data_IF_104129356624
#
_entry.id   IF_104129356624
#
_cell.length_a   1.000
_cell.length_b   1.000
_cell.length_c   1.000
_cell.angle_alpha   90.00
_cell.angle_beta   90.00
_cell.angle_gamma   90.00
#
_symmetry.space_group_name_H-M   'P 1'
#
loop_
_entity.id
_entity.type
_entity.pdbx_description
1 polymer ?
#
# COMPACT_ATOMS: atom_id res chain seq x y z
N UNK A 1 -7.41 -2.91 5.44
CA UNK A 1 -8.12 -2.76 4.70
C UNK A 1 -9.74 -3.28 4.39
N UNK A 2 -10.61 -3.15 4.97
CA UNK A 2 -11.74 -4.01 3.84
C UNK A 2 -12.25 -3.07 2.42
N UNK A 3 -13.13 -3.52 1.75
CA UNK A 3 -13.73 -3.18 0.67
C UNK A 3 -13.84 -1.18 0.93
N UNK A 4 -14.55 -0.97 2.33
CA UNK A 4 -15.25 0.47 2.34
C UNK A 4 -14.73 0.51 3.82
N UNK A 5 -14.62 1.64 4.55
CA UNK A 5 -14.62 2.34 5.70
C UNK A 5 -15.56 1.79 6.74
N UNK A 6 -16.85 1.34 6.10
CA UNK A 6 -18.34 1.01 6.73
C UNK A 6 -18.12 -0.34 7.15
N UNK A 7 -17.30 -1.40 5.98
CA UNK A 7 -17.44 -2.73 6.40
C UNK A 7 -16.19 -2.93 7.72
N UNK A 8 -16.76 -3.71 8.31
CA UNK A 8 -15.26 -4.56 9.37
C UNK A 8 -15.26 -6.02 9.15
N UNK A 9 -14.26 -6.60 9.76
CA UNK A 9 -13.42 -7.66 9.45
C UNK A 9 -14.26 -8.63 9.56
N UNK A 10 -15.60 -8.32 10.58
CA UNK A 10 -16.44 -9.65 11.10
C UNK A 10 -17.44 -9.99 9.54
N UNK A 11 -17.47 -9.22 8.94
CA UNK A 11 -18.04 -9.74 7.63
C UNK A 11 -17.55 -10.33 7.09
N UNK A 12 -16.42 -10.75 6.99
CA UNK A 12 -15.83 -11.59 6.61
C UNK A 12 -15.03 -11.45 4.94
N UNK A 13 -14.11 -12.62 4.57
CA UNK A 13 -13.47 -11.94 2.93
C UNK A 13 -14.21 -12.37 2.13
N UNK A 14 -15.35 -12.47 1.94
CA UNK A 14 -17.09 -13.18 1.16
C UNK A 14 -16.93 -11.37 -0.10
N UNK A 15 -17.01 -10.51 1.07
CA UNK A 15 -17.12 -9.00 0.61
C UNK A 15 -16.28 -8.77 -0.74
N UNK A 16 -15.23 -9.51 -0.69
CA UNK A 16 -14.20 -9.11 -1.89
C UNK A 16 -14.68 -9.57 -3.41
N UNK A 17 -15.93 -10.59 -3.03
CA UNK A 17 -16.09 -11.27 -4.43
C UNK A 17 -16.65 -10.42 -5.61
N UNK A 18 -17.44 -9.44 -4.89
CA UNK A 18 -18.23 -8.39 -5.78
C UNK A 18 -17.53 -7.30 -6.20
N UNK A 19 -16.51 -7.03 -5.85
CA UNK A 19 -15.39 -5.55 -5.95
C UNK A 19 -14.32 -5.19 -6.92
N UNK A 20 -15.06 -4.86 -8.21
CA UNK A 20 -14.25 -5.29 -9.14
C UNK A 20 -12.66 -4.10 -9.19
N UNK A 21 -12.54 -3.59 -7.69
CA UNK A 21 -11.17 -3.15 -8.09
C UNK A 21 -9.85 -3.77 -7.46
N UNK A 22 -8.83 -3.31 -8.06
CA UNK A 22 -7.32 -4.50 -8.21
C UNK A 22 -7.55 -4.63 -6.82
N UNK A 23 -7.22 -3.84 -5.83
CA UNK A 23 -7.44 -4.66 -4.30
C UNK A 23 -7.94 -6.28 -3.86
N UNK A 24 -9.12 -5.76 -4.19
CA UNK A 24 -9.99 -7.07 -3.92
C UNK A 24 -10.00 -8.73 -5.27
N UNK A 25 -9.37 -7.72 -6.49
CA UNK A 25 -9.16 -8.65 -7.41
C UNK A 25 -7.61 -9.86 -7.02
N UNK A 26 -7.02 -9.01 -6.42
CA UNK A 26 -5.85 -9.91 -5.97
C UNK A 26 -5.81 -10.30 -4.66
N UNK A 27 -6.70 -10.26 -3.97
CA UNK A 27 -7.11 -10.75 -2.19
C UNK A 27 -7.89 -12.04 -2.65
N UNK A 28 -8.34 -11.87 -3.68
CA UNK A 28 -9.20 -13.45 -4.35
C UNK A 28 -8.41 -14.44 -4.82
N UNK A 29 -7.93 -13.72 -6.19
CA UNK A 29 -6.90 -14.81 -6.36
C UNK A 29 -5.23 -15.05 -5.80
N UNK A 30 -5.11 -14.87 -4.44
CA UNK A 30 -4.28 -15.17 -3.55
C UNK A 30 -4.96 -15.42 -2.61
N UNK A 31 -6.50 -15.99 -2.49
CA UNK A 31 -7.47 -15.84 -1.27
C UNK A 31 -6.47 -16.43 0.12
N UNK A 32 -5.89 -17.24 -0.10
CA UNK A 32 -4.98 -18.00 1.14
C UNK A 32 -4.58 -17.07 2.08
N UNK A 33 -3.47 -15.92 1.64
CA UNK A 33 -3.25 -14.60 2.02
C UNK A 33 -3.80 -13.73 2.90
N UNK A 34 -5.20 -13.73 2.27
CA UNK A 34 -6.39 -12.95 2.65
C UNK A 34 -6.82 -13.54 3.78
N UNK A 35 -7.26 -14.41 3.53
CA UNK A 35 -7.97 -15.43 4.81
C UNK A 35 -7.08 -15.56 5.93
N UNK A 36 -5.36 -15.57 5.86
CA UNK A 36 -4.67 -15.79 6.90
C UNK A 36 -4.95 -14.17 7.56
N UNK A 37 -4.54 -13.42 6.94
CA UNK A 37 -4.65 -11.61 7.51
C UNK A 37 -5.60 -11.65 8.04
N UNK A 38 -7.13 -11.98 7.77
CA UNK A 38 -8.46 -11.76 8.06
C UNK A 38 -8.03 -12.61 9.35
N UNK A 39 -8.24 -13.50 9.74
CA UNK A 39 -8.68 -14.58 10.44
C UNK A 39 -7.71 -14.99 11.50
N UNK A 40 -6.29 -15.41 11.18
CA UNK A 40 -5.37 -16.44 11.68
C UNK A 40 -4.07 -15.48 12.04
N UNK A 41 -3.99 -13.90 11.23
CA UNK A 41 -2.80 -13.04 12.19
C UNK A 41 -3.13 -12.65 13.09
N UNK A 42 -2.12 -12.53 13.77
CA UNK A 42 -2.00 -12.13 15.92
C UNK A 42 -1.84 -10.27 14.99
N UNK A 43 -2.82 -9.55 16.43
CA UNK A 43 -3.31 -8.54 16.37
C UNK A 43 -3.57 -8.14 18.04
N UNK A 44 -2.84 -7.32 18.25
CA UNK A 44 -2.25 -6.71 19.61
C UNK A 44 -2.91 -8.18 20.72
N UNK A 45 -2.72 -9.29 20.39
CA UNK A 45 -2.61 -10.51 21.23
C UNK A 45 -3.40 -11.41 20.87
N UNK A 46 -5.06 -10.85 20.29
CA UNK A 46 -5.86 -11.22 19.65
C UNK A 46 -5.50 -12.23 18.56
N UNK A 47 -6.19 -13.35 17.75
CA UNK A 47 -6.00 -14.04 16.65
C UNK A 47 -6.85 -13.41 15.68
N UNK A 48 -6.44 -12.96 14.40
CA UNK A 48 -7.34 -12.65 13.54
C UNK A 48 -8.17 -10.52 13.79
N UNK A 49 -8.61 -10.41 12.99
CA UNK A 49 -9.03 -9.01 13.08
C UNK A 49 -10.80 -9.06 13.17
N UNK A 50 -11.07 -7.60 14.30
CA UNK A 50 -12.06 -7.55 14.01
C UNK A 50 -12.49 -6.09 14.06
N UNK A 51 -13.57 -5.94 14.38
CA UNK A 51 -13.77 -4.16 14.23
C UNK A 51 -13.03 -3.44 15.47
N UNK A 52 -12.89 -4.12 16.72
CA UNK A 52 -11.69 -3.24 17.62
C UNK A 52 -9.85 -3.77 17.72
N UNK A 53 -9.68 -4.53 16.84
CA UNK A 53 -8.87 -5.35 16.53
C UNK A 53 -8.13 -5.28 15.10
N UNK A 54 -7.72 -4.22 15.08
CA UNK A 54 -7.33 -4.38 13.38
C UNK A 54 -5.77 -3.94 13.37
N UNK A 55 -4.93 -4.18 12.15
CA UNK A 55 -3.64 -4.10 11.68
C UNK A 55 -3.80 -2.81 11.42
N UNK A 56 -3.04 -2.15 12.26
CA UNK A 56 -2.62 -0.60 11.83
C UNK A 56 -1.49 -0.47 11.33
N UNK A 57 -0.69 -0.56 9.87
CA UNK A 57 0.26 -0.34 9.30
C UNK A 57 1.02 1.11 9.41
N UNK A 58 -0.19 2.30 9.98
CA UNK A 58 0.23 3.23 10.27
C UNK A 58 0.86 3.94 11.53
N UNK A 59 0.48 2.85 12.86
CA UNK A 59 0.70 3.43 13.86
C UNK A 59 2.08 3.95 14.37
N UNK A 60 3.54 3.42 13.69
CA UNK A 60 4.52 3.91 14.19
C UNK A 60 4.60 5.04 13.94
N UNK A 61 4.17 5.60 12.52
CA UNK A 61 4.34 7.07 11.94
C UNK A 61 2.85 7.57 12.58
N UNK A 62 1.75 7.38 12.79
CA UNK A 62 1.15 8.37 14.11
C UNK A 62 2.14 8.53 15.23
N UNK A 63 3.10 7.92 15.59
CA UNK A 63 3.53 7.95 16.75
C UNK A 63 4.64 9.02 16.79
N UNK A 64 5.56 8.90 15.49
CA UNK A 64 6.93 9.79 15.21
C UNK A 64 5.81 11.00 14.73
N UNK A 65 4.54 11.35 14.35
CA UNK A 65 3.87 12.61 13.87
C UNK A 65 2.66 13.30 15.13
N UNK A 66 3.19 12.66 16.26
CA UNK A 66 2.75 13.16 17.62
C UNK A 66 1.08 12.94 17.41
N UNK A 67 0.45 11.94 16.76
CA UNK A 67 -1.07 11.26 16.69
C UNK A 67 -1.36 10.50 17.39
N UNK A 68 -1.18 10.24 18.83
CA UNK A 68 -0.99 9.51 19.76
C UNK A 68 -2.68 9.46 20.10
N UNK A 69 -3.38 10.33 20.14
CA UNK A 69 -4.76 10.82 19.74
C UNK A 69 -5.35 10.64 19.23
N UNK A 70 -5.50 10.41 17.99
CA UNK A 70 -5.70 10.20 16.84
C UNK A 70 -6.78 11.68 16.53
N UNK A 71 -5.80 12.44 16.19
CA UNK A 71 -6.50 14.38 16.41
C UNK A 71 -6.20 14.45 14.72
N UNK A 72 -4.85 13.80 14.47
CA UNK A 72 -4.79 14.17 13.06
C UNK A 72 -5.72 13.59 12.18
N UNK A 73 -5.26 12.08 12.46
CA UNK A 73 -6.44 11.02 11.48
C UNK A 73 -6.77 10.15 12.90
N UNK A 74 -7.75 9.46 12.09
CA UNK A 74 -8.56 8.13 12.74
C UNK A 74 -8.50 7.06 11.80
N UNK A 75 -8.24 6.14 11.95
CA UNK A 75 -8.26 4.18 11.38
C UNK A 75 -9.36 4.31 11.48
N UNK A 76 -10.24 3.82 10.40
CA UNK A 76 -11.63 3.17 10.32
C UNK A 76 -11.70 2.23 9.36
N UNK A 77 -11.68 0.78 10.11
CA UNK A 77 -11.56 -0.06 9.21
C UNK A 77 -10.23 -0.28 7.68
N UNK A 78 -9.17 -0.19 8.47
CA UNK A 78 -8.20 0.22 7.83
C UNK A 78 -7.73 1.16 6.85
N UNK A 79 -8.81 2.34 6.93
CA UNK A 79 -9.02 4.00 6.56
C UNK A 79 -8.34 4.68 7.01
N UNK A 80 -8.08 5.53 6.55
CA UNK A 80 -7.21 6.91 7.29
C UNK A 80 -8.30 8.13 7.09
N UNK A 81 -9.10 8.41 7.76
CA UNK A 81 -10.11 9.36 8.05
C UNK A 81 -9.06 10.89 8.82
N UNK A 82 -8.59 11.18 8.26
CA UNK A 82 -7.86 12.35 8.41
C UNK A 82 -8.63 13.86 8.74
N UNK A 83 -8.80 14.67 9.54
CA UNK A 83 -9.22 16.14 10.12
C UNK A 83 -8.57 17.54 9.03
N UNK A 84 -8.56 18.03 8.30
CA UNK A 84 -8.30 19.40 7.70
C UNK A 84 -6.93 19.99 8.67
N UNK A 85 -7.13 20.33 9.61
CA UNK A 85 -6.09 20.84 10.78
C UNK A 85 -5.10 20.22 10.77
N UNK A 86 -5.56 18.07 10.80
CA UNK A 86 -4.14 17.03 10.92
C UNK A 86 -3.49 17.39 9.57
N UNK A 87 -4.60 17.31 8.44
CA UNK A 87 -3.45 17.35 7.17
C UNK A 87 -2.54 18.21 7.21
N UNK A 88 -2.97 19.45 7.68
CA UNK A 88 -2.43 20.73 7.62
C UNK A 88 -0.96 20.75 8.23
N UNK A 89 -0.67 20.32 9.86
CA UNK A 89 -0.05 19.83 10.72
C UNK A 89 0.85 19.23 10.06
N UNK A 90 0.51 18.17 9.67
CA UNK A 90 1.50 16.53 8.64
C UNK A 90 2.10 17.52 7.49
N UNK A 91 1.52 18.36 6.71
CA UNK A 91 2.27 19.13 5.36
C UNK A 91 3.15 19.81 5.95
N UNK A 92 2.85 20.54 6.85
CA UNK A 92 3.82 21.67 7.60
C UNK A 92 5.29 20.95 8.59
N UNK A 93 4.92 20.15 8.88
CA UNK A 93 5.78 18.89 9.60
C UNK A 93 6.76 18.17 8.70
N UNK A 94 6.09 17.64 7.24
CA UNK A 94 6.93 17.82 5.98
C UNK A 94 7.73 18.26 5.43
N UNK A 95 7.17 19.51 4.90
CA UNK A 95 7.79 20.31 3.90
C UNK A 95 9.11 20.69 4.81
N UNK A 96 8.99 20.89 6.13
CA UNK A 96 10.38 21.62 6.94
C UNK A 96 11.26 20.08 7.40
N UNK A 97 10.78 18.87 7.06
CA UNK A 97 12.07 18.11 7.67
C UNK A 97 13.14 17.71 6.00
N UNK A 98 14.05 17.45 6.72
CA UNK A 98 15.03 17.09 6.03
C UNK A 98 14.63 15.52 5.21
N UNK A 99 15.48 15.48 3.94
CA UNK A 99 15.42 13.95 3.57
C UNK A 99 15.59 12.73 4.29
N UNK A 100 16.46 12.89 5.35
CA UNK A 100 16.73 12.11 5.97
C UNK A 100 15.95 11.65 7.57
N UNK A 101 15.06 12.88 7.59
CA UNK A 101 14.06 12.68 8.23
C UNK A 101 12.68 12.33 8.07
N UNK A 102 12.51 12.58 6.61
CA UNK A 102 11.77 11.89 5.70
C UNK A 102 11.88 10.46 5.76
N UNK A 103 13.29 10.06 5.48
CA UNK A 103 13.52 8.54 5.18
C UNK A 103 13.12 8.10 6.49
N UNK A 104 13.49 8.14 7.89
CA UNK A 104 13.29 7.51 9.02
C UNK A 104 11.62 7.47 9.20
N UNK A 105 10.75 8.74 8.78
CA UNK A 105 9.61 8.40 8.30
C UNK A 105 8.87 7.29 7.96
N UNK A 106 9.56 7.00 6.39
CA UNK A 106 9.21 5.93 5.55
C UNK A 106 9.76 4.78 5.90
N UNK A 107 10.27 4.12 7.18
CA UNK A 107 11.07 3.21 7.57
C UNK A 107 9.90 3.04 8.85
N UNK A 108 9.44 4.01 9.10
CA UNK A 108 8.24 3.28 9.99
C UNK A 108 6.53 2.99 9.55
N UNK A 109 7.02 2.96 8.20
CA UNK A 109 5.36 2.39 7.62
C UNK A 109 5.56 0.53 7.83
N UNK A 110 4.55 0.15 8.17
CA UNK A 110 4.56 -1.41 7.95
C UNK A 110 3.76 -1.79 7.00
N UNK A 111 4.24 -3.07 6.35
CA UNK A 111 3.66 -3.65 5.13
C UNK A 111 3.61 -4.97 5.47
N UNK A 112 1.93 -5.74 5.38
CA UNK A 112 1.54 -7.21 5.13
C UNK A 112 2.27 -7.62 4.48
N UNK A 113 3.33 -8.65 4.54
CA UNK A 113 3.55 -9.54 3.40
C UNK A 113 3.17 -11.08 4.08
N UNK A 114 2.17 -12.14 2.57
CA UNK A 114 2.38 -13.56 2.66
C UNK A 114 3.30 -14.14 1.91
N UNK A 115 4.11 -14.93 2.40
CA UNK A 115 4.94 -15.44 1.81
C UNK A 115 4.95 -16.86 0.88
N UNK A 116 5.04 -16.87 -0.32
CA UNK A 116 5.04 -18.18 -1.32
C UNK A 116 3.22 -19.13 -0.62
N UNK A 117 2.56 -17.72 -1.14
CA UNK A 117 0.79 -17.62 -0.79
C UNK A 117 0.09 -18.82 -2.18
N UNK A 118 -0.66 -19.82 -1.79
CA UNK A 118 -0.92 -20.03 -3.11
C UNK A 118 -2.10 -19.57 -3.73
N UNK A 119 -1.84 -19.32 -4.92
CA UNK A 119 -3.22 -19.21 -5.98
C UNK A 119 -3.94 -19.96 -6.38
N UNK A 120 -5.00 -19.45 -6.09
CA UNK A 120 -6.35 -19.67 -5.62
C UNK A 120 -7.72 -19.91 -6.79
N UNK A 121 -7.00 -19.07 -8.21
CA UNK A 121 -7.44 -18.85 -9.53
C UNK A 121 -7.58 -20.59 -9.69
N UNK A 122 -8.48 -21.18 -10.72
CA UNK A 122 -8.75 -22.43 -11.17
C UNK A 122 -7.78 -22.49 -12.40
N UNK A 123 -7.00 -24.15 -11.99
CA UNK A 123 -5.68 -23.86 -13.18
C UNK A 123 -4.32 -23.62 -12.61
N UNK A 124 -4.60 -22.61 -11.22
CA UNK A 124 -3.16 -22.38 -11.38
C UNK A 124 -2.14 -23.30 -10.20
N UNK A 125 -1.10 -23.93 -10.36
CA UNK A 125 -0.41 -24.27 -9.63
C UNK A 125 1.12 -23.60 -8.56
N UNK A 126 1.12 -22.53 -9.14
CA UNK A 126 2.09 -21.83 -8.62
C UNK A 126 2.06 -21.21 -7.55
N UNK A 127 2.87 -20.74 -6.80
CA UNK A 127 3.00 -19.58 -5.02
C UNK A 127 2.93 -18.47 -5.62
N UNK A 128 2.82 -17.56 -4.58
CA UNK A 128 2.93 -16.12 -5.33
C UNK A 128 3.39 -15.25 -3.90
N UNK A 129 4.40 -14.61 -3.35
CA UNK A 129 4.49 -13.71 -2.39
C UNK A 129 3.81 -12.56 -2.70
N UNK A 130 2.50 -12.28 -1.76
CA UNK A 130 1.88 -11.27 -1.70
C UNK A 130 1.98 -9.76 -0.50
N UNK A 131 2.47 -8.68 -1.10
CA UNK A 131 2.98 -7.50 -0.05
C UNK A 131 1.19 -6.84 -0.50
N UNK A 132 0.73 -6.69 0.89
CA UNK A 132 -0.52 -6.05 1.73
C UNK A 132 0.09 -4.32 1.69
N UNK A 133 -0.32 -3.51 1.22
CA UNK A 133 -0.18 -2.03 1.31
C UNK A 133 -1.40 -1.06 0.58
N UNK A 134 -1.27 0.10 0.81
CA UNK A 134 -2.46 0.78 0.31
C UNK A 134 -1.85 2.04 0.20
N UNK A 135 -2.09 2.71 -0.16
CA UNK A 135 -2.24 4.39 0.00
C UNK A 135 -3.35 5.02 0.40
N UNK A 136 -3.11 6.71 0.81
CA UNK A 136 -4.48 7.09 1.49
C UNK A 136 -5.58 7.14 0.94
N UNK A 137 -6.64 7.13 1.06
CA UNK A 137 -8.26 7.48 0.49
C UNK A 137 -8.21 8.64 0.74
N UNK A 138 -7.63 9.16 -0.64
CA UNK A 138 -7.89 11.48 -0.51
C UNK A 138 -9.02 11.46 -0.94
N UNK A 139 -9.77 10.58 -2.25
CA UNK A 139 -10.97 10.54 -2.44
C UNK A 139 -12.15 10.47 -1.71
N UNK A 140 -11.97 9.44 -0.55
CA UNK A 140 -12.74 9.71 0.39
C UNK A 140 -13.07 10.23 1.38
N UNK A 141 -12.28 11.77 1.63
CA UNK A 141 -12.63 13.01 2.04
C UNK A 141 -13.11 14.16 1.03
N UNK A 142 -13.93 15.02 1.78
CA UNK A 142 -14.45 15.99 1.06
C UNK A 142 -13.23 17.10 0.95
N UNK A 143 -12.05 16.80 1.34
CA UNK A 143 -11.02 17.61 1.60
C UNK A 143 -9.93 18.15 0.03
N UNK A 144 -9.69 18.88 -0.13
CA UNK A 144 -8.96 19.42 -1.42
C UNK A 144 -8.17 18.39 -1.44
N UNK A 145 -6.96 17.61 -2.67
CA UNK A 145 -6.08 16.59 -2.61
C UNK A 145 -4.88 17.03 -2.71
N UNK A 146 -4.69 18.80 -2.83
CA UNK A 146 -3.48 19.06 -2.44
C UNK A 146 -3.23 19.46 -0.83
N UNK A 147 -3.99 19.06 0.13
CA UNK A 147 -3.45 19.07 1.45
C UNK A 147 -3.38 17.42 1.80
N UNK A 148 -4.18 16.99 1.49
CA UNK A 148 -3.05 15.30 1.28
C UNK A 148 -1.87 14.86 0.75
N UNK A 149 -1.69 15.62 -0.29
CA UNK A 149 -0.12 15.60 -1.23
C UNK A 149 1.10 14.63 -0.35
N UNK A 150 1.51 15.77 0.40
CA UNK A 150 2.82 15.59 1.00
C UNK A 150 2.77 13.84 2.16
N UNK A 151 1.34 14.38 2.51
CA UNK A 151 1.08 12.99 3.24
C UNK A 151 0.86 11.75 2.82
N UNK A 152 0.00 11.76 1.57
CA UNK A 152 -0.18 10.74 0.49
C UNK A 152 1.01 10.19 0.11
N UNK A 153 2.28 11.27 -0.73
CA UNK A 153 3.17 11.02 -1.50
C UNK A 153 4.63 9.96 -0.09
N UNK A 154 4.49 11.00 1.49
CA UNK A 154 5.37 9.78 2.19
C UNK A 154 4.57 8.25 2.38
N UNK A 155 3.93 8.35 2.02
CA UNK A 155 3.02 6.60 2.63
C UNK A 155 3.05 6.26 1.20
N UNK A 156 3.01 6.66 -0.27
CA UNK A 156 3.45 5.95 -1.21
C UNK A 156 4.68 5.43 -1.72
N UNK A 157 6.22 6.40 -1.28
CA UNK A 157 7.05 6.27 -1.37
C UNK A 157 7.41 4.87 -0.07
N UNK A 158 6.97 4.97 0.85
CA UNK A 158 7.68 4.15 1.83
C UNK A 158 6.58 2.24 1.49
N UNK A 159 5.45 2.88 0.70
CA UNK A 159 4.53 1.51 0.53
C UNK A 159 5.45 1.00 -0.79
N UNK A 160 5.95 1.45 -1.77
CA UNK A 160 6.69 1.07 -2.81
C UNK A 160 8.23 0.67 -2.63
N UNK A 161 8.65 1.20 -1.33
CA UNK A 161 10.18 0.91 -1.00
C UNK A 161 9.75 -0.53 -0.47
N UNK A 162 8.95 -0.33 0.33
CA UNK A 162 8.95 -1.98 1.35
C UNK A 162 8.59 -3.22 -0.05
N UNK A 163 7.98 -2.61 -0.61
CA UNK A 163 7.24 -3.88 -1.95
C UNK A 163 8.83 -4.45 -2.19
N UNK A 164 9.56 -3.40 -2.74
CA UNK A 164 10.68 -3.81 -3.70
C UNK A 164 11.67 -4.28 -2.60
N UNK A 165 11.67 -4.27 -1.21
CA UNK A 165 12.31 -4.65 -0.33
C UNK A 165 11.96 -5.87 -0.08
N UNK A 166 10.49 -6.25 -0.21
CA UNK A 166 10.29 -7.55 -0.41
C UNK A 166 10.31 -8.39 -1.15
N UNK A 167 10.39 -7.71 -2.70
CA UNK A 167 10.84 -8.67 -4.00
C UNK A 167 12.17 -9.10 -3.81
N UNK A 168 13.17 -8.32 -3.13
CA UNK A 168 14.47 -8.55 -3.00
C UNK A 168 14.57 -9.99 -2.25
N UNK A 169 13.82 -9.63 -1.18
CA UNK A 169 14.25 -10.94 -0.29
C UNK A 169 13.68 -11.66 -0.92
N UNK A 170 12.15 -11.96 -1.30
CA UNK A 170 11.57 -13.01 -2.51
C UNK A 170 13.23 -13.43 -3.28
N UNK A 171 13.40 -13.05 -4.21
CA UNK A 171 14.49 -13.46 -5.04
C UNK A 171 15.74 -13.90 -4.73
N UNK A 172 16.15 -13.55 -3.46
CA UNK A 172 17.15 -14.12 -2.27
C UNK A 172 16.89 -15.52 -2.42
N UNK A 173 15.53 -15.38 -1.47
CA UNK A 173 15.37 -16.78 -1.28
C UNK A 173 14.56 -18.22 -2.24
N UNK A 174 13.94 -17.55 -3.06
CA UNK A 174 13.46 -18.16 -3.91
C UNK A 174 13.98 -18.34 -5.90
N UNK A 175 15.14 -17.42 -6.18
CA UNK A 175 15.35 -17.53 -7.30
C UNK A 175 14.01 -16.25 -8.37
N UNK A 176 13.31 -16.12 -7.50
CA UNK A 176 12.23 -15.43 -8.52
C UNK A 176 12.21 -14.18 -8.33
N UNK A 177 12.86 -13.22 -9.84
CA UNK A 177 12.90 -11.82 -9.56
C UNK A 177 11.78 -10.77 -9.93
N UNK A 178 10.59 -11.72 -10.82
CA UNK A 178 9.77 -10.75 -11.25
C UNK A 178 8.55 -10.28 -10.42
N UNK A 179 8.48 -8.93 -10.43
CA UNK A 179 7.85 -8.09 -9.81
C UNK A 179 6.61 -7.60 -10.14
N UNK A 180 5.68 -7.78 -9.27
CA UNK A 180 4.41 -6.95 -10.75
C UNK A 180 3.93 -5.70 -9.47
N UNK A 181 4.22 -4.76 -9.67
CA UNK A 181 3.60 -3.54 -9.16
C UNK A 181 2.01 -2.94 -9.49
N UNK A 182 1.35 -2.56 -8.44
CA UNK A 182 0.19 -1.81 -8.87
C UNK A 182 0.26 -0.13 -9.01
N UNK A 183 -0.47 0.25 -9.63
CA UNK A 183 -1.22 1.35 -9.19
C UNK A 183 -2.03 2.53 -7.97
N UNK A 184 -0.79 1.97 -6.91
CA UNK A 184 -1.63 1.83 -5.71
C UNK A 184 -2.25 3.41 -5.25
N UNK A 185 -3.70 3.10 -5.02
CA UNK A 185 -4.77 4.53 -4.58
C UNK A 185 -5.39 5.12 -6.17
N UNK A 186 -4.38 4.75 -6.96
CA UNK A 186 -4.90 5.30 -8.70
C UNK A 186 -5.97 5.33 -9.35
N UNK A 187 -6.80 4.60 -8.51
CA UNK A 187 -8.36 4.33 -8.79
C UNK A 187 -9.22 5.43 -7.86
N UNK A 188 -10.30 4.19 -7.36
CA UNK A 188 -11.40 5.02 -5.97
C UNK A 188 -10.18 5.86 -4.91
N UNK A 189 -9.20 5.45 -4.77
CA UNK A 189 -8.49 6.21 -3.42
C UNK A 189 -8.02 7.58 -4.50
N UNK A 190 -8.14 7.54 -5.28
CA UNK A 190 -7.94 9.15 -5.97
C UNK A 190 -6.41 10.03 -5.80
N UNK A 191 -5.58 9.16 -5.49
CA UNK A 191 -4.37 10.11 -5.29
C UNK A 191 -3.81 10.15 -7.09
N UNK A 192 -2.62 10.96 -7.10
CA UNK A 192 -2.63 11.76 -8.58
C UNK A 192 -1.78 10.78 -9.02
N UNK A 193 -1.84 10.78 -9.98
CA UNK A 193 -1.15 9.76 -11.06
C UNK A 193 0.85 10.11 -11.22
N UNK A 194 1.21 11.69 -10.72
CA UNK A 194 2.17 12.10 -10.67
C UNK A 194 2.71 11.28 -9.27
N UNK A 195 2.12 11.50 -8.15
CA UNK A 195 2.86 11.01 -6.82
C UNK A 195 2.87 9.67 -6.77
N UNK A 196 2.49 8.30 -7.70
CA UNK A 196 2.31 6.84 -7.35
C UNK A 196 3.44 6.87 -8.65
N UNK A 197 3.82 7.48 -9.97
CA UNK A 197 4.66 7.24 -10.50
C UNK A 197 6.02 7.48 -9.93
N UNK A 198 5.99 8.87 -9.26
CA UNK A 198 7.49 9.29 -8.35
C UNK A 198 7.67 8.79 -7.59
N UNK A 199 7.04 7.77 -6.72
CA UNK A 199 6.97 6.86 -5.76
C UNK A 199 7.85 5.70 -6.07
N UNK A 200 7.37 5.49 -7.47
CA UNK A 200 7.61 3.83 -7.97
C UNK A 200 9.49 4.43 -8.91
N UNK A 201 9.32 5.40 -9.38
CA UNK A 201 10.76 5.66 -9.70
C UNK A 201 11.74 5.79 -8.70
N UNK A 202 11.23 6.69 -7.44
CA UNK A 202 12.29 6.79 -6.24
C UNK A 202 12.55 4.88 -5.59
N UNK A 203 11.66 4.31 -5.58
CA UNK A 203 11.57 2.80 -5.38
C UNK A 203 12.87 2.30 -6.27
N UNK A 204 12.16 2.28 -7.82
CA UNK A 204 13.17 1.91 -8.34
C UNK A 204 14.63 2.14 -8.80
N UNK A 205 15.07 3.29 -8.23
CA UNK A 205 16.46 3.93 -8.56
C UNK A 205 17.02 3.04 -7.02
N UNK A 206 16.37 3.54 -6.15
CA UNK A 206 17.26 3.23 -4.71
C UNK A 206 17.28 1.63 -4.65
N UNK A 207 16.94 0.88 -5.59
CA UNK A 207 17.14 -0.22 -5.37
C UNK A 207 17.86 -0.79 -6.91
N UNK A 208 17.94 -0.11 -7.71
CA UNK A 208 18.66 -0.34 -9.04
C UNK A 208 19.76 -1.07 -9.15
N UNK A 209 20.43 -1.04 -8.15
CA UNK A 209 21.67 -2.69 -8.10
C UNK A 209 21.19 -3.86 -8.10
N UNK A 210 19.97 -4.32 -7.50
CA UNK A 210 19.09 -5.17 -7.34
C UNK A 210 18.63 -5.85 -8.63
N UNK A 211 19.54 -7.12 -9.27
CA UNK A 211 18.28 -7.42 -10.35
C UNK A 211 16.86 -8.42 -10.48
N UNK A 212 16.00 -7.02 -10.43
CA UNK A 212 14.80 -7.42 -10.33
C UNK A 212 14.34 -6.88 -12.04
N UNK A 213 12.95 -8.06 -12.40
CA UNK A 213 12.37 -8.14 -13.46
C UNK A 213 10.94 -7.09 -13.34
N UNK A 214 10.80 -6.12 -12.95
CA UNK A 214 9.74 -5.38 -12.78
C UNK A 214 8.67 -4.69 -14.38
N UNK A 215 7.54 -4.96 -13.35
CA UNK A 215 6.61 -4.90 -14.62
C UNK A 215 5.36 -4.26 -13.76
N UNK A 216 4.83 -2.94 -14.08
CA UNK A 216 3.41 -2.78 -13.93
C UNK A 216 2.10 -2.50 -14.41
N UNK A 217 1.36 -3.07 -13.56
CA UNK A 217 0.07 -3.81 -13.85
C UNK A 217 -1.03 -3.00 -13.77
N UNK A 218 -1.86 -3.03 -15.25
CA UNK A 218 -2.89 -2.08 -15.64
C UNK A 218 -3.99 -2.97 -15.68
N UNK A 219 -5.54 -2.61 -15.54
CA UNK A 219 -6.57 -3.19 -16.01
C UNK A 219 -6.62 -3.23 -17.52
N UNK A 220 -7.13 -3.83 -18.20
CA UNK A 220 -6.82 -3.63 -19.68
C UNK A 220 -5.68 -3.18 -20.01
N UNK A 221 -5.67 -2.39 -21.29
CA UNK A 221 -4.51 -1.70 -22.06
C UNK A 221 -3.71 -1.24 -20.78
N UNK A 222 -2.51 -1.18 -20.84
CA UNK A 222 -1.18 0.21 -20.65
C UNK A 222 -1.63 1.57 -20.82
N UNK A 223 -2.17 2.58 -19.55
CA UNK A 223 -2.37 3.71 -19.80
C UNK A 223 -0.63 4.61 -20.65
N UNK A 224 -1.16 5.26 -21.71
CA UNK A 224 -0.05 5.94 -22.45
C UNK A 224 0.91 6.63 -21.52
N UNK A 225 0.36 7.56 -20.56
CA UNK A 225 1.21 7.96 -19.26
C UNK A 225 2.30 6.35 -18.64
N UNK A 226 1.89 5.78 -18.61
CA UNK A 226 2.47 4.44 -17.41
C UNK A 226 3.26 3.87 -18.94
N UNK A 227 3.08 3.99 -20.40
CA UNK A 227 4.35 3.51 -21.39
C UNK A 227 5.08 4.43 -21.48
N UNK A 228 5.06 5.79 -21.53
CA UNK A 228 5.93 7.16 -21.13
C UNK A 228 6.99 7.02 -19.89
N UNK A 229 6.13 6.65 -18.89
CA UNK A 229 7.51 6.81 -17.75
C UNK A 229 8.04 5.48 -17.72
N UNK A 230 8.03 4.42 -18.53
CA UNK A 230 8.30 3.39 -18.09
C UNK A 230 9.68 3.80 -19.43
N UNK A 231 9.31 4.31 -20.69
CA UNK A 231 10.32 4.53 -21.41
C UNK A 231 11.40 5.45 -21.16
N UNK A 232 10.72 6.44 -20.42
CA UNK A 232 11.98 7.28 -19.44
C UNK A 232 12.58 6.85 -18.36
N UNK A 233 12.37 5.82 -17.81
CA UNK A 233 13.30 5.02 -16.79
C UNK A 233 13.74 4.03 -17.32
N UNK A 234 13.68 3.60 -18.51
CA UNK A 234 14.69 2.63 -19.23
C UNK A 234 15.56 3.56 -20.28
N UNK A 235 15.24 4.76 -20.49
CA UNK A 235 16.26 5.86 -21.13
C UNK A 235 17.75 5.82 -21.03
N UNK A 236 18.77 5.55 -21.28
CA UNK A 236 20.17 5.48 -21.25
C UNK A 236 20.57 6.95 -20.97
#
# INVERSE_FOLDING_TARGET
>A
EMTSPRVTPEQGVGIYENDPTQGPACAIAAGAGTIYRNYFARVKGHIGQSAHHQIDCLADIGMALDNPSHHFWKMKNGYVLASRGGLGKISSRLVTSSEHDLDRLRRLLRIGIQWSTQVTLEGCQHRVTQAYCAALPVAYSHLPAELWENFARLVLDASYEATICAAILNALSTGNRRVFLTLLGGGAFGNDPAWIMSAIERALRYYERYDLEVAIVSHGASKRAVQQFIQQLTSP
#
